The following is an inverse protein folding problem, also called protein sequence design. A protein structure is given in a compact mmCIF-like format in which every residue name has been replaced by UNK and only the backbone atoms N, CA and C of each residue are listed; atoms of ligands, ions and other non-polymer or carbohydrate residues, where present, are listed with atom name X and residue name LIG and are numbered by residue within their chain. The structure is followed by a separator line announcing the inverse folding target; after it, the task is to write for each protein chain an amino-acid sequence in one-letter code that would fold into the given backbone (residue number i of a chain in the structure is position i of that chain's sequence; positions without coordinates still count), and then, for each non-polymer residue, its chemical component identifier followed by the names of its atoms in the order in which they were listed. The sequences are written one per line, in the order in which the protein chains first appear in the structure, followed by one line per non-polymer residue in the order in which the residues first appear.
data_IF_996015476050
#
_entry.id   IF_996015476050
#
_cell.length_a   1.000
_cell.length_b   1.000
_cell.length_c   1.000
_cell.angle_alpha   90.00
_cell.angle_beta   90.00
_cell.angle_gamma   90.00
#
_symmetry.space_group_name_H-M   'P 1'
#
loop_
_entity.id
_entity.type
_entity.pdbx_description
1 polymer ?
#
# COMPACT_ATOMS: atom_id res chain seq x y z
N UNK A 1 3.90 -22.66 37.20
CA UNK A 1 3.45 -21.76 37.97
C UNK A 1 3.44 -20.35 37.59
N UNK A 2 2.62 -20.15 36.77
CA UNK A 2 2.23 -18.40 36.55
C UNK A 2 1.02 -18.45 36.23
N UNK A 3 -0.42 -18.89 36.26
CA UNK A 3 -1.59 -18.80 35.84
C UNK A 3 -2.54 -18.38 36.72
N UNK A 4 -2.06 -17.05 36.86
CA UNK A 4 -3.50 -16.46 38.32
C UNK A 4 -3.90 -15.44 37.42
N UNK A 5 -3.00 -14.68 36.52
CA UNK A 5 -3.52 -12.95 36.47
C UNK A 5 -4.86 -12.98 35.44
N UNK A 6 -5.36 -13.58 34.78
CA UNK A 6 -6.05 -13.15 33.92
C UNK A 6 -7.74 -13.17 34.59
N UNK A 7 -8.20 -14.28 35.18
CA UNK A 7 -9.26 -14.57 36.05
C UNK A 7 -9.84 -12.74 37.11
N UNK A 8 -9.01 -12.78 37.41
CA UNK A 8 -8.69 -11.16 38.30
C UNK A 8 -9.74 -10.04 37.58
N UNK A 9 -9.59 -9.95 36.59
CA UNK A 9 -9.55 -8.40 35.53
C UNK A 9 -11.59 -8.42 35.43
N UNK A 10 -11.49 -10.01 35.17
CA UNK A 10 -13.22 -10.04 34.61
C UNK A 10 -13.74 -10.29 35.49
N UNK A 11 -13.90 -10.58 36.84
CA UNK A 11 -14.69 -10.70 37.92
C UNK A 11 -14.71 -9.27 38.20
N UNK A 12 -14.00 -8.25 38.51
CA UNK A 12 -13.72 -6.90 38.67
C UNK A 12 -14.94 -6.12 38.28
N UNK A 13 -15.02 -6.84 36.71
CA UNK A 13 -15.76 -5.72 35.92
C UNK A 13 -17.59 -6.61 36.43
N UNK A 14 -17.50 -7.52 36.40
CA UNK A 14 -19.43 -7.62 37.00
C UNK A 14 -19.51 -7.55 38.24
N UNK A 15 -18.57 -6.97 39.29
CA UNK A 15 -19.20 -6.44 40.79
C UNK A 15 -19.52 -5.32 40.53
N UNK A 16 -18.51 -4.44 40.01
CA UNK A 16 -18.77 -3.06 39.82
C UNK A 16 -20.23 -2.62 38.83
N UNK A 17 -20.65 -3.73 38.45
CA UNK A 17 -21.72 -3.28 37.40
C UNK A 17 -23.35 -3.52 38.34
N UNK A 18 -23.20 -4.55 40.00
CA UNK A 18 -24.62 -4.74 40.81
C UNK A 18 -24.94 -3.84 41.79
N UNK A 19 -23.68 -2.65 42.16
CA UNK A 19 -24.00 -1.71 43.40
C UNK A 19 -23.99 -0.68 42.78
N UNK A 20 -24.66 0.03 41.92
CA UNK A 20 -24.98 1.57 41.69
C UNK A 20 -26.59 2.04 41.38
N UNK A 21 -26.93 2.51 42.40
CA UNK A 21 -28.43 2.96 42.08
C UNK A 21 -28.85 3.87 40.94
N UNK A 22 -29.57 3.57 40.62
CA UNK A 22 -30.27 4.21 39.21
C UNK A 22 -30.07 5.68 39.16
N UNK A 23 -28.49 5.90 38.42
CA UNK A 23 -28.56 7.31 38.38
C UNK A 23 -28.94 7.80 36.83
N UNK A 24 -29.73 8.64 36.45
CA UNK A 24 -30.19 9.06 35.24
C UNK A 24 -29.42 9.74 34.41
N UNK A 25 -28.87 8.36 33.51
CA UNK A 25 -27.46 8.61 32.78
C UNK A 25 -28.37 9.69 32.18
N UNK A 26 -28.09 11.22 32.21
CA UNK A 26 -28.33 11.90 30.58
C UNK A 26 -27.35 11.32 29.76
N UNK A 27 -27.79 10.81 28.35
CA UNK A 27 -26.85 10.35 27.47
C UNK A 27 -25.50 11.24 26.26
N UNK A 28 -25.01 11.67 27.71
CA UNK A 28 -23.55 11.49 27.47
C UNK A 28 -23.43 10.81 25.69
N UNK A 29 -23.08 10.85 24.75
CA UNK A 29 -22.59 10.08 23.77
C UNK A 29 -21.73 10.53 23.93
N UNK A 30 -20.39 9.04 24.44
CA UNK A 30 -19.16 8.65 24.32
C UNK A 30 -19.08 9.00 23.27
N UNK A 31 -18.41 9.97 22.31
CA UNK A 31 -17.67 10.42 21.32
C UNK A 31 -16.34 8.86 21.59
N UNK A 32 -16.75 7.89 20.85
CA UNK A 32 -15.11 7.29 21.07
C UNK A 32 -14.17 8.25 20.20
N UNK A 33 -12.69 8.73 20.49
CA UNK A 33 -12.33 9.32 20.02
C UNK A 33 -11.74 9.15 18.31
N UNK A 34 -12.11 9.90 17.26
CA UNK A 34 -11.53 9.47 15.94
C UNK A 34 -10.08 8.77 15.82
N UNK A 35 -8.95 8.56 16.89
CA UNK A 35 -7.75 8.37 16.55
C UNK A 35 -7.59 7.76 18.26
N UNK A 36 -7.27 6.62 18.28
CA UNK A 36 -6.53 6.38 19.41
C UNK A 36 -4.99 5.76 19.11
N UNK A 37 -3.80 5.71 20.17
CA UNK A 37 -2.71 5.47 20.15
C UNK A 37 -2.59 4.34 21.10
N UNK A 38 -1.69 3.05 21.06
CA UNK A 38 -0.89 2.59 21.41
C UNK A 38 0.04 2.17 21.92
N UNK A 39 0.93 1.76 22.57
CA UNK A 39 2.02 1.93 22.74
C UNK A 39 2.57 0.72 23.96
N UNK A 40 3.23 -0.31 23.69
CA UNK A 40 3.54 -1.72 24.47
C UNK A 40 4.81 -1.48 24.93
N UNK A 41 5.21 -0.62 24.29
CA UNK A 41 6.69 -0.54 24.52
C UNK A 41 7.85 -1.44 23.62
N UNK A 42 7.35 -2.09 22.74
CA UNK A 42 7.83 -2.90 21.08
C UNK A 42 6.95 -2.42 20.11
N UNK A 43 6.19 -2.15 19.96
CA UNK A 43 5.20 -1.33 19.30
C UNK A 43 4.63 -0.33 19.35
N UNK A 44 4.79 0.41 18.48
CA UNK A 44 3.83 1.71 18.54
C UNK A 44 2.12 1.37 17.32
N UNK A 45 1.48 1.72 17.66
CA UNK A 45 0.26 1.22 16.82
C UNK A 45 -1.27 2.76 16.77
N UNK A 46 -1.46 2.99 15.42
CA UNK A 46 -2.61 4.04 15.51
C UNK A 46 -3.55 3.85 14.97
N UNK A 47 -5.10 3.62 15.35
CA UNK A 47 -5.64 2.96 15.10
C UNK A 47 -7.08 4.49 15.09
N UNK A 48 -7.54 4.66 13.70
CA UNK A 48 -8.64 5.68 12.76
C UNK A 48 -9.85 4.88 12.79
N UNK A 49 -10.87 5.47 13.41
CA UNK A 49 -12.21 4.85 13.44
C UNK A 49 -12.86 5.30 12.79
N UNK A 50 -12.89 6.83 12.22
CA UNK A 50 -13.30 8.05 10.91
C UNK A 50 -12.79 8.12 10.19
N UNK A 51 -12.46 8.89 9.30
CA UNK A 51 -11.65 9.86 8.32
C UNK A 51 -11.13 11.09 9.54
N UNK A 52 -9.44 10.91 9.57
CA UNK A 52 -9.18 12.08 10.73
C UNK A 52 -8.61 12.76 9.46
N UNK A 53 -7.92 14.11 9.28
CA UNK A 53 -7.31 15.14 8.85
C UNK A 53 -5.80 14.53 9.15
N UNK A 54 -5.01 14.71 8.19
CA UNK A 54 -3.81 14.08 8.24
C UNK A 54 -2.60 16.03 7.82
N UNK A 55 -3.04 16.09 6.68
CA UNK A 55 -2.44 17.93 6.57
C UNK A 55 -3.11 18.51 5.29
N UNK A 56 -2.80 19.91 5.37
CA UNK A 56 -3.37 20.55 4.55
C UNK A 56 -2.27 20.89 3.20
N UNK A 57 -2.69 21.22 2.08
CA UNK A 57 -2.20 21.90 1.27
C UNK A 57 -0.88 20.71 0.28
N UNK A 58 -1.52 19.31 0.26
CA UNK A 58 -0.62 18.46 0.04
C UNK A 58 -1.31 18.27 -2.07
N UNK A 59 0.11 18.27 -2.70
CA UNK A 59 0.00 18.29 -3.76
C UNK A 59 -0.21 16.80 -4.52
N UNK A 60 0.89 15.46 -3.75
CA UNK A 60 0.56 14.45 -3.97
C UNK A 60 1.23 13.40 -2.54
N UNK A 61 0.45 12.15 -2.96
CA UNK A 61 0.57 11.10 -2.07
C UNK A 61 1.94 10.25 -2.63
N UNK A 62 2.32 9.52 -1.45
CA UNK A 62 3.37 8.59 -1.58
C UNK A 62 2.79 7.69 -0.95
N UNK A 63 3.18 5.99 -1.09
CA UNK A 63 2.64 5.61 -0.34
C UNK A 63 3.46 4.40 -0.18
N UNK A 64 4.02 3.42 0.47
CA UNK A 64 4.92 1.90 0.56
C UNK A 64 3.53 1.47 1.57
N UNK A 65 3.49 -0.15 0.93
CA UNK A 65 2.83 -0.36 1.94
C UNK A 65 3.48 -2.18 2.38
N UNK A 66 3.90 -2.62 3.55
CA UNK A 66 4.74 -3.83 4.04
C UNK A 66 3.17 -4.29 4.27
N UNK A 67 3.61 -5.80 4.65
CA UNK A 67 2.81 -6.88 5.10
C UNK A 67 2.15 -6.27 6.75
N UNK A 68 2.86 -5.25 7.16
CA UNK A 68 2.94 -5.29 9.09
C UNK A 68 2.93 -3.04 8.89
N UNK A 69 3.37 -2.84 8.39
CA UNK A 69 3.11 -1.20 8.44
C UNK A 69 3.34 -0.40 6.76
N UNK A 70 2.41 0.59 6.71
CA UNK A 70 2.99 1.63 5.26
C UNK A 70 3.52 2.52 5.80
N UNK A 71 3.79 2.92 4.61
CA UNK A 71 4.44 4.38 5.11
C UNK A 71 3.79 5.69 4.33
N UNK A 72 3.96 6.98 4.50
CA UNK A 72 3.31 7.16 4.34
C UNK A 72 3.99 9.43 3.81
N UNK A 73 4.94 9.25 2.47
CA UNK A 73 4.96 10.72 2.31
C UNK A 73 4.28 11.68 1.36
N UNK A 74 4.14 13.10 1.84
CA UNK A 74 3.76 14.00 1.04
C UNK A 74 3.90 14.91 0.27
N UNK A 75 4.19 15.61 -0.59
CA UNK A 75 4.63 16.75 -0.86
C UNK A 75 4.16 17.62 -0.90
N UNK A 76 4.11 18.44 -0.28
CA UNK A 76 4.16 20.20 0.25
C UNK A 76 4.84 21.36 -0.81
N UNK A 77 4.12 21.86 -1.09
CA UNK A 77 4.56 22.98 -1.92
C UNK A 77 6.48 22.29 -2.63
N UNK A 78 7.58 22.45 -2.87
CA UNK A 78 8.44 21.60 -2.95
C UNK A 78 9.51 20.82 -2.17
N UNK A 79 8.77 20.27 -1.48
CA UNK A 79 9.55 19.73 -0.17
C UNK A 79 8.30 18.59 0.22
N UNK A 80 8.96 17.14 0.19
CA UNK A 80 8.69 15.83 0.14
C UNK A 80 8.99 15.84 1.44
N UNK A 81 8.13 15.04 2.74
CA UNK A 81 7.66 14.50 3.79
C UNK A 81 7.32 13.12 3.91
N UNK A 82 8.15 12.52 5.13
CA UNK A 82 7.18 11.89 5.83
C UNK A 82 6.03 12.77 6.60
N UNK A 83 5.47 11.62 6.53
CA UNK A 83 4.14 11.35 7.89
C UNK A 83 4.14 10.46 8.63
N UNK A 84 4.44 10.62 10.25
CA UNK A 84 4.78 9.69 11.25
C UNK A 84 3.09 9.54 11.49
N UNK A 85 1.91 9.17 11.52
CA UNK A 85 0.54 8.67 11.57
C UNK A 85 0.75 8.42 13.54
N UNK A 86 1.72 7.73 13.87
CA UNK A 86 1.71 7.43 15.21
C UNK A 86 2.12 8.60 16.39
N UNK A 87 2.20 9.47 15.48
CA UNK A 87 2.92 10.51 16.36
C UNK A 87 1.83 12.21 16.50
N UNK A 88 0.99 12.19 16.97
CA UNK A 88 -0.06 12.78 17.41
C UNK A 88 -0.05 14.04 18.47
N UNK A 89 0.83 15.61 18.10
CA UNK A 89 0.95 16.50 19.29
C UNK A 89 0.06 17.56 19.17
N UNK A 90 -0.92 17.62 19.93
CA UNK A 90 -1.99 19.13 19.77
C UNK A 90 -2.82 18.84 18.47
N UNK A 91 -3.27 17.68 18.38
CA UNK A 91 -3.64 17.54 17.00
C UNK A 91 -3.72 17.84 15.40
N UNK A 92 -2.10 17.39 15.51
CA UNK A 92 -1.41 17.30 14.55
C UNK A 92 -0.21 16.34 14.47
N UNK A 93 -0.31 15.31 13.29
CA UNK A 93 0.43 14.68 13.09
C UNK A 93 1.97 14.81 12.97
N UNK A 94 3.17 14.11 13.15
CA UNK A 94 4.83 14.38 12.80
C UNK A 94 4.54 14.30 11.41
N UNK A 95 5.32 15.21 10.96
CA UNK A 95 5.46 15.79 8.96
C UNK A 95 7.00 16.02 9.51
N UNK A 96 8.02 15.05 8.56
CA UNK A 96 9.35 15.03 8.39
C UNK A 96 9.86 15.80 7.04
N UNK A 97 10.36 16.74 6.75
CA UNK A 97 11.29 17.03 5.55
C UNK A 97 11.88 16.02 5.13
N UNK A 98 11.94 14.94 4.29
CA UNK A 98 13.08 14.35 3.94
C UNK A 98 14.32 14.84 2.89
N UNK A 99 13.75 15.68 2.31
CA UNK A 99 14.50 16.17 1.01
C UNK A 99 13.71 17.47 -0.05
N UNK A 100 14.31 18.27 -0.37
CA UNK A 100 13.82 19.20 -1.48
C UNK A 100 14.77 19.37 -2.92
N UNK A 101 14.97 18.08 -2.66
CA UNK A 101 15.88 17.20 -4.46
C UNK A 101 15.05 16.33 -5.16
N UNK A 102 14.47 15.75 -4.51
CA UNK A 102 13.36 14.72 -4.77
C UNK A 102 12.22 14.99 -5.60
N UNK A 103 11.93 14.27 -7.02
CA UNK A 103 10.65 14.67 -8.11
C UNK A 103 10.15 13.65 -7.37
N UNK A 104 10.47 12.21 -7.23
CA UNK A 104 9.57 11.64 -7.08
C UNK A 104 10.29 10.45 -5.62
N UNK A 105 9.47 10.01 -4.96
CA UNK A 105 9.43 8.73 -4.26
C UNK A 105 9.26 7.52 -4.27
N UNK A 106 9.40 6.06 -3.53
CA UNK A 106 9.19 5.14 -4.07
C UNK A 106 9.49 4.45 -2.68
N UNK A 107 8.38 4.17 -1.50
CA UNK A 107 8.86 3.91 -0.52
C UNK A 107 9.23 1.98 -0.57
N UNK A 108 10.31 1.65 0.27
CA UNK A 108 10.47 0.63 -0.06
C UNK A 108 10.90 0.10 1.65
N UNK A 109 10.98 -1.29 1.72
CA UNK A 109 11.36 -1.98 2.68
C UNK A 109 12.35 -1.52 3.50
N UNK A 110 13.12 -0.72 4.71
CA UNK A 110 13.87 -0.31 5.29
C UNK A 110 15.17 0.94 4.64
N UNK A 111 14.11 1.88 3.75
CA UNK A 111 14.63 2.55 3.18
C UNK A 111 13.35 3.28 2.00
N UNK A 112 14.40 4.41 0.73
CA UNK A 112 13.57 4.62 0.04
C UNK A 112 14.33 4.78 -1.46
N UNK A 113 13.50 4.43 -2.12
CA UNK A 113 14.13 4.84 -4.06
C UNK A 113 12.96 6.22 -3.97
N UNK A 114 14.26 7.11 -4.67
CA UNK A 114 13.64 8.15 -5.10
C UNK A 114 14.80 8.77 -6.53
N UNK A 115 13.55 9.63 -7.39
CA UNK A 115 14.23 9.97 -8.36
C UNK A 115 14.36 11.55 -8.18
N UNK A 116 15.76 12.16 -8.33
CA UNK A 116 16.20 13.47 -8.28
C UNK A 116 15.71 14.05 -9.63
N UNK A 117 15.46 15.85 -9.55
CA UNK A 117 15.51 16.51 -10.91
C UNK A 117 16.26 16.51 -11.80
N UNK A 118 17.37 15.65 -11.72
CA UNK A 118 18.33 15.14 -13.07
C UNK A 118 18.03 13.45 -13.28
N UNK A 119 17.03 13.35 -13.05
CA UNK A 119 16.21 11.74 -13.23
C UNK A 119 17.51 10.72 -13.12
N UNK A 120 18.18 11.04 -11.72
CA UNK A 120 18.87 10.04 -10.88
C UNK A 120 17.87 9.01 -10.13
N UNK A 121 18.34 7.78 -9.87
CA UNK A 121 17.72 7.27 -8.79
C UNK A 121 18.48 6.83 -8.10
N UNK A 122 18.32 7.25 -6.72
CA UNK A 122 18.73 7.75 -5.50
C UNK A 122 18.04 6.86 -4.46
N UNK A 123 18.94 5.93 -3.46
CA UNK A 123 18.56 5.55 -2.42
C UNK A 123 19.50 6.10 -0.88
N UNK A 124 18.20 5.45 -0.46
CA UNK A 124 18.53 6.00 1.26
C UNK A 124 17.75 5.23 2.38
N UNK A 125 18.84 4.46 3.03
CA UNK A 125 18.14 3.58 3.77
C UNK A 125 19.22 2.17 4.24
N UNK A 126 18.96 1.08 4.56
CA UNK A 126 19.43 0.20 5.66
C UNK A 126 20.00 -0.74 4.85
N UNK A 127 18.82 -1.36 3.56
CA UNK A 127 19.25 -2.88 2.59
C UNK A 127 18.94 -2.57 1.30
N UNK A 128 19.21 -1.67 1.32
CA UNK A 128 19.36 -1.44 -0.63
C UNK A 128 20.21 -2.17 -1.47
N UNK A 129 21.32 -2.98 -1.09
CA UNK A 129 22.19 -3.90 -0.88
C UNK A 129 21.40 -5.16 -1.96
N UNK A 130 19.68 -5.36 -1.75
CA UNK A 130 18.81 -6.46 -2.23
C UNK A 130 18.53 -6.04 -3.35
N UNK A 131 18.31 -4.40 -3.48
CA UNK A 131 17.65 -4.30 -4.91
C UNK A 131 18.37 -3.78 -6.02
N UNK A 132 19.82 -3.78 -5.90
CA UNK A 132 20.88 -3.30 -6.79
C UNK A 132 22.07 -3.47 -6.68
N UNK A 133 22.20 -5.25 -5.83
CA UNK A 133 23.26 -5.96 -5.92
C UNK A 133 24.38 -5.24 -6.76
N UNK A 134 24.03 -5.65 -8.62
CA UNK A 134 24.79 -5.99 -9.60
C UNK A 134 25.49 -4.64 -9.34
N UNK A 135 25.12 -2.63 -8.86
CA UNK A 135 25.31 -1.62 -9.39
C UNK A 135 25.80 -0.65 -8.03
N UNK A 136 25.94 -1.13 -7.01
CA UNK A 136 26.08 -1.00 -5.95
C UNK A 136 27.52 -1.55 -5.18
N UNK A 137 28.65 -1.37 -4.62
CA UNK A 137 29.51 -2.20 -4.58
C UNK A 137 29.32 -2.63 -3.23
N UNK A 138 29.92 -3.36 -2.66
CA UNK A 138 29.64 -3.79 -1.24
C UNK A 138 30.17 -2.52 -0.14
N UNK A 139 31.44 -1.76 -0.50
CA UNK A 139 31.86 -0.85 -0.07
C UNK A 139 30.64 0.39 0.14
N UNK A 140 29.68 0.49 -0.99
CA UNK A 140 28.54 1.78 -0.70
C UNK A 140 27.75 1.25 -0.12
N UNK A 141 27.20 -0.29 0.39
CA UNK A 141 26.14 -0.29 0.96
C UNK A 141 26.63 -0.48 2.24
N UNK A 142 27.96 -0.63 2.90
CA UNK A 142 28.26 -0.86 4.02
C UNK A 142 28.58 1.06 4.70
N UNK A 143 28.56 1.97 3.66
CA UNK A 143 29.08 3.21 3.97
C UNK A 143 27.59 3.51 4.11
N UNK A 144 26.56 2.68 3.61
CA UNK A 144 25.12 3.47 3.77
C UNK A 144 24.92 3.14 5.15
N UNK A 145 24.65 1.79 5.36
CA UNK A 145 24.67 1.38 7.13
C UNK A 145 24.94 2.01 8.33
N UNK A 146 26.61 2.45 7.55
CA UNK A 146 27.71 3.07 8.64
C UNK A 146 26.89 4.55 9.10
N UNK A 147 26.36 4.73 8.37
CA UNK A 147 26.42 7.08 8.20
C UNK A 147 25.33 7.09 9.19
N UNK A 148 25.72 8.00 10.40
CA UNK A 148 24.44 8.26 11.49
C UNK A 148 23.61 9.11 10.86
N UNK A 149 23.41 9.31 9.59
CA UNK A 149 22.23 10.00 8.96
C UNK A 149 21.53 8.80 7.87
N UNK A 150 20.14 8.40 8.09
CA UNK A 150 19.64 7.65 7.23
C UNK A 150 19.36 7.94 5.74
N UNK A 151 19.84 9.39 5.13
CA UNK A 151 19.35 10.29 4.21
C UNK A 151 20.80 10.38 3.25
N UNK A 152 21.64 9.66 3.73
CA UNK A 152 22.93 9.86 2.72
C UNK A 152 22.29 9.05 1.13
N UNK A 153 21.90 9.71 0.19
CA UNK A 153 21.72 9.49 -0.77
C UNK A 153 22.85 8.61 -1.68
N UNK A 154 22.43 7.48 -2.02
CA UNK A 154 23.45 6.98 -3.12
C UNK A 154 22.78 6.97 -4.75
N UNK A 155 23.21 7.36 -5.75
CA UNK A 155 23.25 7.16 -6.80
C UNK A 155 23.30 5.82 -7.59
N UNK A 156 21.93 5.09 -7.43
CA UNK A 156 22.04 3.68 -7.82
C UNK A 156 21.81 3.30 -9.37
N UNK A 157 21.21 4.05 -9.82
CA UNK A 157 20.84 4.52 -11.61
C UNK A 157 21.10 5.73 -12.11
N UNK A 158 21.01 6.30 -13.20
CA UNK A 158 21.00 7.45 -14.18
C UNK A 158 20.37 7.45 -15.06
N UNK A 159 19.67 8.95 -15.72
CA UNK A 159 18.67 8.53 -17.01
C UNK A 159 17.42 8.05 -17.06
N UNK A 160 17.39 8.05 -15.94
CA UNK A 160 15.55 7.25 -15.27
C UNK A 160 14.78 7.77 -16.42
N UNK A 161 13.92 7.97 -17.22
CA UNK A 161 12.61 8.40 -17.83
C UNK A 161 11.14 8.27 -17.01
N UNK A 162 10.75 6.86 -16.33
CA UNK A 162 9.60 6.76 -15.70
C UNK A 162 10.28 5.31 -14.61
N UNK A 163 9.21 5.70 -13.60
CA UNK A 163 9.80 4.56 -12.68
C UNK A 163 8.44 4.25 -11.79
N UNK A 164 8.04 2.96 -10.86
CA UNK A 164 7.27 2.70 -10.01
C UNK A 164 7.69 1.78 -9.54
N UNK A 165 6.96 2.17 -8.04
CA UNK A 165 7.63 1.00 -7.05
C UNK A 165 6.95 0.70 -5.80
N UNK A 166 6.88 0.03 -5.15
CA UNK A 166 6.45 -0.04 -3.37
C UNK A 166 6.87 -1.43 -3.33
N UNK A 167 6.99 -1.56 -1.94
CA UNK A 167 8.53 -2.36 -0.92
C UNK A 167 8.89 -3.50 -1.56
N UNK A 168 8.78 -4.77 -2.55
CA UNK A 168 9.90 -5.41 -3.15
C UNK A 168 9.95 -5.32 -4.36
N UNK A 169 9.35 -4.07 -5.20
CA UNK A 169 9.70 -4.13 -6.65
C UNK A 169 10.01 -2.75 -6.96
N UNK A 170 11.29 -2.11 -7.49
CA UNK A 170 11.37 -1.07 -8.53
C UNK A 170 11.58 -1.45 -9.91
N UNK A 171 10.71 -0.38 -10.85
CA UNK A 171 10.28 -0.99 -11.81
C UNK A 171 10.94 0.41 -12.29
N UNK A 172 11.94 0.63 -13.73
CA UNK A 172 12.00 1.64 -14.43
C UNK A 172 12.23 1.46 -15.46
N UNK A 173 12.14 2.53 -16.45
CA UNK A 173 12.17 2.96 -18.27
C UNK A 173 13.78 3.76 -18.28
N UNK A 174 14.73 3.05 -19.11
CA UNK A 174 16.12 3.19 -19.53
C UNK A 174 16.19 2.92 -20.85
N UNK A 175 16.51 3.79 -21.50
CA UNK A 175 17.20 3.61 -23.09
C UNK A 175 15.85 2.58 -23.85
N UNK A 176 14.70 3.12 -23.66
CA UNK A 176 13.42 2.12 -24.27
C UNK A 176 12.91 0.70 -23.61
N UNK A 177 13.67 0.35 -22.46
CA UNK A 177 13.91 -1.20 -22.23
C UNK A 177 12.59 -0.72 -20.56
N UNK A 178 12.00 -1.66 -20.21
CA UNK A 178 11.45 -1.95 -18.70
C UNK A 178 12.75 -2.35 -18.01
N UNK A 179 13.12 -2.12 -16.68
CA UNK A 179 14.26 -2.78 -15.85
C UNK A 179 12.94 -3.06 -14.81
N UNK A 180 13.16 -3.97 -13.96
CA UNK A 180 12.60 -4.63 -12.85
C UNK A 180 13.93 -5.09 -11.78
N UNK A 181 13.55 -4.99 -10.53
CA UNK A 181 14.82 -5.28 -9.51
C UNK A 181 13.59 -5.54 -8.32
N UNK A 182 14.15 -6.23 -7.45
CA UNK A 182 13.55 -5.84 -5.65
C UNK A 182 13.26 -7.75 -5.78
N UNK A 183 12.83 -8.33 -4.05
CA UNK A 183 12.83 -9.32 -3.93
C UNK A 183 11.61 -9.91 -4.81
N UNK A 184 10.94 -9.40 -5.53
CA UNK A 184 10.05 -9.92 -6.47
C UNK A 184 10.65 -10.69 -7.48
N UNK A 185 11.62 -10.46 -7.49
CA UNK A 185 12.70 -11.25 -8.65
C UNK A 185 12.73 -12.02 -8.70
N UNK A 186 13.24 -13.10 -7.36
CA UNK A 186 13.36 -13.92 -7.08
C UNK A 186 12.53 -15.32 -7.41
N UNK A 187 11.38 -14.96 -6.98
CA UNK A 187 9.85 -15.63 -7.19
C UNK A 187 9.51 -15.72 -9.14
N UNK A 188 9.96 -14.91 -9.77
CA UNK A 188 9.19 -14.32 -11.18
C UNK A 188 10.57 -15.69 -11.62
N UNK A 189 12.25 -15.05 -11.90
CA UNK A 189 13.21 -16.22 -12.44
C UNK A 189 13.45 -17.47 -12.04
N UNK A 190 12.10 -17.72 -11.52
CA UNK A 190 12.20 -19.45 -10.94
C UNK A 190 12.53 -20.45 -10.23
N UNK A 191 13.32 -19.95 -8.89
CA UNK A 191 13.91 -20.97 -8.14
C UNK A 191 13.89 -21.04 -6.86
N UNK A 192 12.45 -20.91 -6.07
CA UNK A 192 11.63 -20.96 -5.27
C UNK A 192 11.94 -19.99 -4.12
N UNK A 193 11.40 -20.00 -2.76
CA UNK A 193 10.82 -18.83 -2.42
C UNK A 193 12.47 -18.45 -1.40
N UNK A 194 13.25 -19.58 -0.68
CA UNK A 194 14.22 -19.49 -0.26
C UNK A 194 15.01 -18.33 -1.02
N UNK A 195 15.15 -18.10 -2.16
CA UNK A 195 16.18 -17.60 -3.33
C UNK A 195 15.59 -15.98 -3.30
N UNK A 196 15.08 -15.48 -2.75
CA UNK A 196 14.05 -13.60 -2.85
C UNK A 196 15.23 -12.61 -2.37
N UNK A 197 15.92 -13.52 -1.74
CA UNK A 197 17.37 -12.81 -0.83
C UNK A 197 18.45 -12.86 -2.00
N UNK A 198 18.37 -13.64 -2.78
CA UNK A 198 19.98 -14.00 -3.73
C UNK A 198 19.77 -13.78 -5.18
N UNK A 199 18.37 -13.48 -5.65
CA UNK A 199 18.17 -13.16 -7.00
C UNK A 199 17.83 -11.43 -6.93
N UNK A 200 18.52 -10.63 -6.58
CA UNK A 200 18.12 -9.24 -6.27
C UNK A 200 18.65 -8.75 -8.13
N UNK A 201 18.81 -9.70 -9.27
CA UNK A 201 18.78 -9.21 -9.96
C UNK A 201 18.34 -8.45 -10.99
N UNK A 202 18.95 -7.50 -11.26
CA UNK A 202 17.61 -6.21 -12.48
C UNK A 202 17.77 -7.15 -13.77
N UNK A 203 16.16 -7.12 -14.16
CA UNK A 203 15.97 -8.18 -15.25
C UNK A 203 15.05 -6.85 -16.06
N UNK A 204 15.58 -7.30 -17.37
CA UNK A 204 15.35 -6.87 -18.18
C UNK A 204 13.97 -7.22 -19.52
N UNK A 205 12.86 -6.44 -19.88
CA UNK A 205 11.52 -6.69 -20.30
C UNK A 205 11.05 -5.79 -21.27
N UNK A 206 10.41 -5.96 -22.58
CA UNK A 206 9.53 -4.97 -23.00
C UNK A 206 11.02 -4.04 -24.00
N UNK A 207 11.91 -4.65 -24.05
CA UNK A 207 13.18 -4.14 -25.62
C UNK A 207 12.30 -3.26 -26.76
N UNK A 208 12.96 -2.20 -26.62
CA UNK A 208 12.56 -0.91 -28.14
C UNK A 208 10.67 -1.02 -27.35
N UNK A 209 10.17 -1.35 -26.77
CA UNK A 209 8.74 -0.63 -25.68
C UNK A 209 8.48 -0.38 -24.42
N UNK A 210 9.72 0.29 -23.73
CA UNK A 210 9.71 1.08 -22.70
C UNK A 210 9.13 2.29 -22.25
N UNK A 211 8.73 2.90 -23.53
CA UNK A 211 8.17 4.42 -23.66
C UNK A 211 6.99 3.70 -24.44
N UNK A 212 6.42 2.85 -24.18
CA UNK A 212 5.19 2.86 -24.48
C UNK A 212 4.42 1.83 -23.34
N UNK A 213 5.02 2.03 -22.25
CA UNK A 213 4.53 1.82 -20.94
C UNK A 213 4.07 2.62 -19.98
N UNK A 214 3.12 2.77 -19.73
CA UNK A 214 2.13 3.70 -18.84
C UNK A 214 1.85 3.43 -17.39
N UNK A 215 2.35 2.38 -16.79
CA UNK A 215 1.99 1.97 -15.68
C UNK A 215 2.36 0.33 -15.22
N UNK A 216 3.32 0.30 -14.11
CA UNK A 216 3.85 -0.91 -13.57
C UNK A 216 2.99 -0.53 -12.44
N UNK A 217 2.49 -2.08 -11.92
CA UNK A 217 2.18 -2.63 -10.36
C UNK A 217 2.48 -3.98 -10.41
N UNK A 218 2.82 -4.03 -8.53
CA UNK A 218 3.17 -5.30 -8.04
C UNK A 218 1.60 -5.67 -7.32
N UNK A 219 0.62 -7.15 -7.38
CA UNK A 219 0.06 -7.48 -6.66
C UNK A 219 0.93 -8.48 -5.73
N UNK A 220 0.89 -7.68 -4.53
CA UNK A 220 2.19 -8.41 -3.75
C UNK A 220 1.39 -8.94 -2.44
N UNK A 221 1.95 -10.30 -1.79
CA UNK A 221 1.85 -10.88 -0.87
C UNK A 221 3.51 -11.51 -0.73
N UNK A 222 3.89 -11.49 0.62
CA UNK A 222 5.10 -12.09 0.45
C UNK A 222 4.88 -13.59 0.54
N UNK A 223 4.12 -14.41 1.23
CA UNK A 223 3.75 -15.23 1.52
C UNK A 223 3.40 -16.31 0.36
N UNK A 224 2.55 -15.87 -0.60
CA UNK A 224 1.83 -16.23 -1.07
C UNK A 224 2.09 -16.22 -2.41
N UNK A 225 3.08 -15.45 -2.73
CA UNK A 225 3.63 -15.13 -4.42
C UNK A 225 3.43 -13.91 -5.04
N UNK A 226 4.42 -13.22 -5.69
CA UNK A 226 3.81 -11.98 -6.18
C UNK A 226 3.57 -12.08 -7.91
N UNK A 227 2.66 -10.88 -8.43
CA UNK A 227 2.56 -10.75 -10.04
C UNK A 227 2.85 -9.36 -9.92
N UNK A 228 3.26 -9.10 -10.79
CA UNK A 228 3.88 -8.07 -11.91
C UNK A 228 2.28 -7.85 -13.07
N UNK A 229 2.23 -6.39 -12.96
CA UNK A 229 1.50 -5.94 -14.33
C UNK A 229 1.74 -4.90 -14.94
N UNK A 230 1.70 -4.49 -16.27
CA UNK A 230 2.15 -3.15 -17.03
C UNK A 230 0.87 -3.07 -17.78
N UNK A 231 0.74 -1.67 -17.38
CA UNK A 231 -0.49 -1.11 -18.58
C UNK A 231 0.84 -0.45 -19.38
N UNK A 232 0.17 -0.82 -20.98
CA UNK A 232 1.01 0.39 -21.80
C UNK A 232 0.03 1.44 -22.33
N UNK A 233 0.20 2.17 -23.02
CA UNK A 233 -0.40 3.33 -23.86
C UNK A 233 -1.57 3.12 -24.67
N UNK A 234 -1.63 1.99 -25.11
CA UNK A 234 -2.29 1.36 -25.97
C UNK A 234 -3.62 0.91 -25.43
N UNK A 235 -3.31 1.04 -23.88
CA UNK A 235 -4.87 -0.01 -22.82
C UNK A 235 -4.57 -1.52 -22.93
N UNK A 236 -3.41 -2.00 -23.50
CA UNK A 236 -3.23 -3.87 -23.25
C UNK A 236 -2.66 -3.40 -21.79
N UNK A 237 -3.19 -4.66 -21.29
CA UNK A 237 -2.38 -5.25 -19.70
C UNK A 237 -1.67 -6.59 -20.26
N UNK A 238 -0.37 -6.32 -19.58
CA UNK A 238 0.12 -7.49 -19.70
C UNK A 238 0.69 -7.93 -17.92
N UNK A 239 0.92 -9.46 -17.86
CA UNK A 239 1.12 -9.89 -16.19
C UNK A 239 1.95 -11.17 -16.78
N UNK A 240 2.63 -11.16 -15.17
CA UNK A 240 3.86 -12.26 -14.73
C UNK A 240 3.78 -12.69 -13.27
N UNK A 241 4.02 -13.66 -13.03
CA UNK A 241 4.22 -14.15 -12.02
C UNK A 241 3.17 -15.17 -11.67
N UNK A 242 2.41 -15.79 -10.32
CA UNK A 242 2.30 -16.87 -9.84
C UNK A 242 0.65 -16.45 -10.37
N UNK A 243 -0.68 -17.96 -10.86
CA UNK A 243 -1.75 -17.88 -11.29
C UNK A 243 -2.45 -18.95 -10.22
N UNK A 244 -2.10 -18.78 -9.24
CA UNK A 244 -3.04 -19.89 -8.31
C UNK A 244 -4.43 -18.98 -8.23
N UNK A 245 -4.29 -17.54 -8.49
CA UNK A 245 -5.42 -16.88 -8.10
C UNK A 245 -6.54 -16.75 -9.27
N UNK A 246 -5.81 -17.02 -10.37
CA UNK A 246 -6.32 -16.89 -11.52
C UNK A 246 -6.46 -15.22 -12.08
N UNK A 247 -5.19 -14.94 -11.64
CA UNK A 247 -5.15 -13.18 -12.01
C UNK A 247 -4.66 -12.70 -13.05
N UNK A 248 -3.92 -13.68 -13.90
CA UNK A 248 -3.23 -13.64 -15.16
C UNK A 248 -3.88 -14.56 -16.23
N UNK A 249 -4.41 -15.82 -15.89
CA UNK A 249 -5.43 -16.59 -16.91
C UNK A 249 -6.23 -17.50 -16.34
N UNK A 250 -6.95 -17.75 -17.33
CA UNK A 250 -8.18 -18.93 -16.10
C UNK A 250 -7.28 -20.67 -17.07
N UNK A 251 -5.96 -20.71 -17.56
CA UNK A 251 -5.42 -21.30 -17.99
C UNK A 251 -5.01 -22.31 -15.99
N UNK A 252 -5.00 -24.04 -16.53
CA UNK A 252 -4.16 -24.75 -15.05
C UNK A 252 -2.61 -24.28 -15.19
N UNK A 253 -2.26 -23.45 -15.50
CA UNK A 253 -0.82 -23.23 -15.52
C UNK A 253 -0.24 -22.35 -13.95
N UNK A 254 0.36 -22.67 -13.68
CA UNK A 254 0.40 -22.28 -11.77
C UNK A 254 1.49 -21.17 -11.91
N UNK A 255 2.00 -20.75 -12.64
CA UNK A 255 2.94 -19.62 -13.29
C UNK A 255 3.29 -19.40 -14.31
N UNK A 256 3.44 -17.61 -14.66
CA UNK A 256 4.31 -17.34 -15.49
C UNK A 256 5.79 -16.53 -15.74
N UNK A 257 6.68 -16.95 -16.79
CA UNK A 257 7.78 -16.45 -16.39
C UNK A 257 8.49 -15.25 -17.19
N UNK A 258 7.08 -15.32 -18.12
CA UNK A 258 7.55 -14.20 -19.17
C UNK A 258 5.98 -13.79 -19.07
N UNK A 259 5.96 -12.15 -19.40
CA UNK A 259 5.05 -11.59 -19.64
C UNK A 259 4.17 -12.29 -20.54
N UNK A 260 2.71 -12.08 -20.44
CA UNK A 260 1.80 -12.59 -20.98
C UNK A 260 0.69 -11.38 -21.42
N UNK A 261 0.18 -11.26 -22.24
CA UNK A 261 -1.41 -10.01 -22.74
C UNK A 261 -2.97 -10.92 -21.97
N UNK A 262 -2.90 -10.02 -20.85
CA UNK A 262 -4.51 -10.32 -20.19
C UNK A 262 -5.02 -10.07 -21.12
N UNK A 263 -5.00 -8.47 -21.30
CA UNK A 263 -6.04 -7.49 -21.97
C UNK A 263 -5.57 -6.80 -23.22
N UNK A 264 -6.13 -6.51 -24.31
CA UNK A 264 -5.71 -6.49 -25.55
C UNK A 264 -5.95 -4.58 -25.73
N UNK A 265 -6.75 -4.34 -25.03
CA UNK A 265 -6.83 -2.72 -24.98
C UNK A 265 -7.98 -2.20 -24.09
N UNK A 266 -7.85 -0.76 -24.07
CA UNK A 266 -9.15 0.09 -23.55
C UNK A 266 -9.08 0.26 -22.11
N UNK A 267 -7.73 0.07 -21.55
CA UNK A 267 -7.81 0.26 -20.22
C UNK A 267 -6.77 1.30 -20.04
N UNK A 268 -7.35 2.33 -19.01
CA UNK A 268 -6.86 3.34 -18.57
C UNK A 268 -6.14 3.33 -16.85
N UNK A 269 -6.28 3.11 -16.52
CA UNK A 269 -5.58 2.79 -15.12
C UNK A 269 -5.81 0.86 -14.64
N UNK A 270 -4.77 0.25 -14.14
CA UNK A 270 -4.90 -0.87 -13.40
C UNK A 270 -4.85 -0.60 -12.08
N UNK A 271 -4.90 -1.56 -10.84
CA UNK A 271 -4.63 -1.58 -9.92
C UNK A 271 -4.77 -3.33 -9.00
N UNK A 272 -3.79 -3.68 -8.29
CA UNK A 272 -3.71 -5.37 -8.20
C UNK A 272 -3.19 -5.17 -6.40
N UNK A 273 -3.64 -5.96 -5.90
CA UNK A 273 -2.99 -6.70 -4.45
C UNK A 273 -3.40 -8.27 -4.73
N UNK A 274 -2.65 -8.87 -3.86
CA UNK A 274 -2.39 -10.44 -4.06
C UNK A 274 -3.57 -11.37 -4.37
N UNK A 275 -5.26 -10.84 -3.78
CA UNK A 275 -6.31 -11.91 -4.47
C UNK A 275 -6.80 -11.11 -5.25
N UNK A 276 -6.99 -9.83 -6.15
CA UNK A 276 -7.75 -9.13 -7.17
C UNK A 276 -6.65 -8.33 -8.01
N UNK A 277 -7.19 -8.03 -9.13
CA UNK A 277 -6.74 -7.19 -10.00
C UNK A 277 -8.16 -5.89 -10.41
N UNK A 278 -7.69 -4.76 -10.40
CA UNK A 278 -9.30 -3.83 -10.81
C UNK A 278 -8.26 -3.01 -12.16
N UNK A 279 -9.34 -2.79 -12.86
CA UNK A 279 -9.04 -1.85 -14.59
C UNK A 279 -10.49 -0.89 -14.09
N UNK A 280 -9.86 0.36 -14.58
CA UNK A 280 -10.96 1.34 -15.45
C UNK A 280 -10.49 1.51 -16.46
N UNK A 281 -11.46 0.98 -17.07
CA UNK A 281 -11.36 0.96 -18.43
C UNK A 281 -11.65 2.49 -19.04
N UNK A 282 -11.53 3.03 -20.45
CA UNK A 282 -11.70 4.20 -20.98
C UNK A 282 -13.09 4.54 -21.09
N UNK A 283 -13.93 4.02 -21.15
CA UNK A 283 -16.09 4.18 -20.82
C UNK A 283 -16.07 4.87 -19.82
N UNK A 284 -15.15 4.90 -18.89
CA UNK A 284 -15.39 4.57 -17.12
C UNK A 284 -15.88 4.29 -16.49
N UNK A 285 -15.73 2.57 -16.75
CA UNK A 285 -16.12 1.07 -16.20
C UNK A 285 -15.19 0.56 -15.46
N UNK A 286 -15.62 0.56 -13.77
CA UNK A 286 -14.82 -0.79 -13.24
C UNK A 286 -14.64 -2.00 -13.70
N UNK A 287 -14.22 -2.71 -13.48
CA UNK A 287 -13.58 -4.27 -13.44
C UNK A 287 -13.04 -4.74 -12.53
N UNK A 288 -13.28 -6.03 -12.54
CA UNK A 288 -12.23 -6.59 -11.46
C UNK A 288 -12.37 -8.21 -11.84
N UNK A 289 -10.92 -8.88 -11.48
CA UNK A 289 -11.07 -10.17 -11.42
C UNK A 289 -10.02 -10.85 -10.59
N UNK A 290 -10.24 -12.00 -10.07
CA UNK A 290 -9.93 -12.84 -9.11
C UNK A 290 -10.41 -13.61 -7.90
N UNK A 291 -9.93 -13.36 -6.74
CA UNK A 291 -11.33 -13.77 -5.61
C UNK A 291 -12.79 -12.87 -6.16
N UNK A 292 -13.39 -13.42 -5.47
CA UNK A 292 -14.82 -13.31 -5.66
C UNK A 292 -15.37 -12.19 -4.98
N UNK A 293 -16.12 -10.85 -5.37
CA UNK A 293 -16.58 -9.61 -4.98
C UNK A 293 -17.80 -9.79 -3.67
N UNK A 294 -18.09 -11.23 -3.69
CA UNK A 294 -19.47 -11.20 -3.30
C UNK A 294 -19.56 -11.92 -2.02
N UNK A 295 -18.40 -12.10 -1.37
CA UNK A 295 -18.28 -12.75 -0.31
C UNK A 295 -16.53 -13.22 -0.03
N UNK A 296 -16.74 -13.69 1.49
CA UNK A 296 -15.00 -14.10 1.97
C UNK A 296 -14.78 -15.76 0.99
N UNK A 297 -15.50 -16.14 0.41
CA UNK A 297 -15.04 -17.43 0.10
C UNK A 297 -13.88 -17.04 -0.81
N UNK A 298 -13.12 -18.33 -0.93
CA UNK A 298 -11.74 -18.39 -1.74
C UNK A 298 -12.01 -18.72 -3.02
N UNK A 299 -12.75 -18.57 -3.52
CA UNK A 299 -13.32 -18.74 -5.35
C UNK A 299 -12.86 -17.80 -6.30
N UNK A 300 -11.87 -18.21 -6.80
CA UNK A 300 -11.19 -17.12 -7.96
C UNK A 300 -11.72 -17.99 -9.16
N UNK A 301 -11.73 -16.73 -10.21
CA UNK A 301 -11.94 -16.77 -11.84
C UNK A 301 -10.79 -15.66 -12.65
N UNK A 302 -10.48 -15.85 -12.99
CA UNK A 302 -9.94 -15.04 -14.66
C UNK A 302 -10.99 -14.00 -15.31
N UNK A 303 -12.21 -14.19 -15.09
CA UNK A 303 -13.10 -13.57 -15.88
C UNK A 303 -13.48 -11.97 -15.21
N UNK A 304 -13.04 -11.45 -16.22
CA UNK A 304 -13.55 -10.04 -16.18
C UNK A 304 -14.94 -9.66 -15.31
N UNK A 305 -15.39 -8.87 -13.97
CA UNK A 305 -16.66 -8.73 -13.70
C UNK A 305 -16.86 -7.21 -13.69
N UNK A 306 -17.54 -6.15 -14.33
CA UNK A 306 -18.17 -5.02 -13.84
C UNK A 306 -19.05 -4.89 -12.61
N UNK A 307 -17.90 -3.88 -11.79
CA UNK A 307 -18.34 -3.87 -10.15
C UNK A 307 -19.06 -2.31 -10.41
N UNK A 308 -19.02 -1.31 -11.28
CA UNK A 308 -19.31 0.19 -11.26
C UNK A 308 -18.95 0.74 -12.64
N UNK A 309 -19.90 1.79 -12.71
CA UNK A 309 -19.91 2.98 -13.38
C UNK A 309 -19.44 4.19 -13.02
N UNK A 310 -19.02 4.61 -14.31
CA UNK A 310 -18.60 6.63 -13.83
C UNK A 310 -17.70 6.53 -13.03
N UNK A 311 -16.78 5.57 -13.67
CA UNK A 311 -15.51 5.39 -12.44
C UNK A 311 -14.06 6.47 -12.89
N UNK A 312 -13.37 7.33 -11.98
CA UNK A 312 -12.13 8.18 -12.57
C UNK A 312 -11.01 7.48 -12.17
N UNK A 313 -11.11 6.53 -10.90
CA UNK A 313 -10.08 6.43 -10.24
C UNK A 313 -10.39 5.09 -9.31
N UNK A 314 -9.28 4.11 -9.12
CA UNK A 314 -9.47 2.85 -8.23
C UNK A 314 -7.99 2.56 -7.45
N UNK A 315 -8.19 2.35 -5.97
CA UNK A 315 -7.43 1.69 -5.33
C UNK A 315 -7.23 0.49 -4.49
N UNK A 316 -6.47 -0.33 -4.31
CA UNK A 316 -6.64 -1.70 -3.67
C UNK A 316 -5.60 -1.76 -2.76
N UNK A 317 -5.82 -2.47 -1.59
CA UNK A 317 -4.57 -3.40 -0.52
C UNK A 317 -5.32 -4.28 0.02
N UNK A 318 -4.66 -4.94 1.30
CA UNK A 318 -5.17 -5.91 1.80
C UNK A 318 -4.84 -6.21 3.19
N UNK A 319 -5.40 -6.70 3.65
CA UNK A 319 -5.48 -6.46 5.32
C UNK A 319 -4.64 -7.62 5.65
N UNK A 320 -3.74 -7.65 6.51
CA UNK A 320 -2.90 -9.03 7.35
C UNK A 320 -3.77 -10.32 7.84
N UNK A 321 -5.23 -10.04 7.79
CA UNK A 321 -5.65 -10.95 8.61
C UNK A 321 -6.21 -12.33 8.15
N UNK A 322 -5.76 -13.22 8.69
CA UNK A 322 -5.45 -14.77 8.10
C UNK A 322 -5.86 -15.45 6.62
N UNK A 323 -6.44 -14.23 5.60
CA UNK A 323 -6.81 -14.60 4.44
C UNK A 323 -6.43 -13.29 3.63
N UNK A 324 -5.29 -12.33 3.85
CA UNK A 324 -5.51 -11.24 3.09
C UNK A 324 -6.54 -10.85 2.30
N UNK A 325 -7.45 -9.99 2.88
CA UNK A 325 -8.78 -9.52 2.58
C UNK A 325 -8.53 -8.12 2.19
N UNK A 326 -9.26 -7.64 0.82
CA UNK A 326 -8.96 -6.76 0.05
C UNK A 326 -10.02 -5.30 0.18
N UNK A 327 -8.86 -5.05 0.54
CA UNK A 327 -9.86 -3.43 0.54
C UNK A 327 -9.82 -2.39 -0.48
N UNK A 328 -11.06 -2.23 -1.60
CA UNK A 328 -11.35 -1.47 -2.60
C UNK A 328 -11.48 -0.22 -2.32
N UNK A 329 -11.02 0.77 -3.01
CA UNK A 329 -11.57 2.19 -2.78
C UNK A 329 -11.79 2.70 -4.35
N UNK A 330 -12.81 3.61 -4.77
CA UNK A 330 -12.86 3.90 -5.81
C UNK A 330 -13.36 5.20 -6.16
N UNK A 331 -12.87 6.11 -6.89
CA UNK A 331 -13.73 7.46 -7.32
C UNK A 331 -14.67 7.83 -8.55
N UNK A 332 -15.88 7.91 -8.25
CA UNK A 332 -16.41 8.68 -9.51
C UNK A 332 -16.24 9.33 -10.05
N UNK A 333 -16.31 10.07 -11.26
CA UNK A 333 -16.13 11.24 -12.10
C UNK A 333 -16.45 12.43 -11.27
N UNK A 334 -17.90 12.59 -10.95
CA UNK A 334 -18.77 13.30 -9.83
C UNK A 334 -17.76 13.34 -8.42
N UNK A 335 -16.32 12.76 -8.07
CA UNK A 335 -15.78 13.37 -6.75
C UNK A 335 -16.02 12.54 -5.49
N UNK A 336 -17.03 11.65 -5.75
CA UNK A 336 -17.36 10.74 -4.62
C UNK A 336 -16.53 9.78 -4.39
N UNK A 337 -16.30 9.40 -3.17
CA UNK A 337 -15.23 7.98 -3.11
C UNK A 337 -16.08 7.01 -2.42
N UNK A 338 -16.10 5.47 -2.73
CA UNK A 338 -17.29 4.64 -2.03
C UNK A 338 -15.85 3.52 -1.78
N UNK A 339 -16.32 2.57 -1.22
CA UNK A 339 -15.22 1.63 -0.47
C UNK A 339 -16.52 0.16 -0.92
N UNK A 340 -15.52 -0.95 -1.14
CA UNK A 340 -15.56 -2.12 -1.12
C UNK A 340 -15.18 -3.23 -0.63
N UNK A 341 -15.76 -4.50 -0.16
CA UNK A 341 -14.26 -5.16 0.50
C UNK A 341 -14.31 -5.32 1.85
N UNK A 342 -13.41 -5.52 2.24
CA UNK A 342 -13.48 -5.37 4.10
C UNK A 342 -13.08 -4.61 4.68
N UNK A 343 -13.70 -3.96 5.55
CA UNK A 343 -13.81 -2.76 6.75
C UNK A 343 -13.62 -2.87 7.95
N UNK A 344 -12.43 -4.09 8.07
CA UNK A 344 -12.05 -4.50 9.72
C UNK A 344 -11.05 -4.53 9.89
N UNK A 345 -10.26 -4.59 10.76
CA UNK A 345 -8.93 -4.79 10.98
C UNK A 345 -9.09 -5.41 12.53
N UNK A 346 -7.88 -6.16 13.06
CA UNK A 346 -8.14 -7.23 13.82
C UNK A 346 -8.10 -6.21 15.40
N UNK A 347 -7.35 -5.52 14.91
CA UNK A 347 -6.79 -4.60 15.99
C UNK A 347 -7.75 -3.16 16.70
N UNK A 348 -8.99 -2.94 15.77
CA UNK A 348 -10.34 -2.15 16.08
C UNK A 348 -9.70 -1.29 14.96
N UNK A 349 -8.91 -1.32 14.03
CA UNK A 349 -9.54 -0.25 12.73
C UNK A 349 -10.01 -0.65 11.92
N UNK A 350 -10.64 0.80 11.07
CA UNK A 350 -11.99 0.65 10.11
C UNK A 350 -11.34 0.96 8.92
N UNK A 351 -10.98 0.16 7.82
CA UNK A 351 -10.71 0.80 6.63
C UNK A 351 -11.65 2.19 5.99
N UNK A 352 -13.13 1.90 5.91
CA UNK A 352 -13.75 2.68 5.48
C UNK A 352 -14.43 3.32 6.54
N UNK A 353 -15.12 3.05 7.85
CA UNK A 353 -14.88 3.64 8.75
C UNK A 353 -15.83 3.30 9.46
N UNK A 354 -16.26 3.01 11.22
CA UNK A 354 -17.25 2.28 12.15
C UNK A 354 -18.33 2.08 11.54
N UNK A 355 -18.71 3.34 10.80
CA UNK A 355 -20.35 3.98 10.69
C UNK A 355 -20.44 2.07 9.25
N UNK A 356 -20.00 1.64 8.66
CA UNK A 356 -20.38 0.62 7.78
C UNK A 356 -19.96 -0.60 8.93
N UNK A 357 -20.11 -1.89 8.25
CA UNK A 357 -20.50 -3.18 8.87
C UNK A 357 -19.07 -3.46 8.91
N UNK A 358 -18.79 -4.27 9.63
CA UNK A 358 -17.42 -4.49 10.29
C UNK A 358 -17.33 -6.18 9.63
N UNK A 359 -16.26 -6.22 8.72
CA UNK A 359 -15.94 -7.15 8.08
C UNK A 359 -16.66 -7.08 6.40
N UNK A 360 -16.94 -8.03 5.48
CA UNK A 360 -16.99 -7.95 3.90
C UNK A 360 -18.68 -7.26 3.83
N UNK A 361 -18.26 -5.97 2.91
CA UNK A 361 -19.09 -4.88 2.14
C UNK A 361 -18.92 -5.46 0.80
N UNK A 362 -20.11 -6.77 0.43
CA UNK A 362 -20.07 -6.75 -0.88
C UNK A 362 -20.91 -6.01 -2.03
N UNK A 363 -21.20 -4.45 -1.27
CA UNK A 363 -22.10 -3.76 -1.65
C UNK A 363 -21.32 -2.30 -1.56
N UNK A 364 -21.04 -1.66 -2.35
CA UNK A 364 -20.40 -0.37 -2.44
C UNK A 364 -21.32 0.70 -1.06
N UNK A 365 -20.24 1.22 -0.51
CA UNK A 365 -20.44 1.92 0.66
C UNK A 365 -19.30 3.12 0.61
N UNK A 366 -20.51 4.65 0.47
CA UNK A 366 -20.17 5.74 0.49
C UNK A 366 -19.05 6.42 1.63
N UNK A 367 -17.84 6.66 0.78
CA UNK A 367 -16.97 6.98 1.94
C UNK A 367 -16.86 8.83 2.19
N UNK A 368 -16.41 9.70 1.10
CA UNK A 368 -16.53 11.11 1.09
C UNK A 368 -16.60 11.52 -0.10
N UNK A 369 -16.94 12.93 0.19
CA UNK A 369 -17.29 13.61 -1.38
C UNK A 369 -16.28 14.77 -1.69
N UNK A 370 -16.08 15.37 -2.86
CA UNK A 370 -15.23 16.40 -3.10
C UNK A 370 -13.72 15.96 -2.78
N UNK A 371 -13.62 14.62 -3.31
CA UNK A 371 -12.29 13.73 -3.53
C UNK A 371 -11.62 14.25 -4.77
N UNK A 372 -10.25 14.31 -4.88
CA UNK A 372 -9.35 14.44 -6.17
C UNK A 372 -8.97 13.18 -6.60
N UNK A 373 -8.43 12.53 -5.42
CA UNK A 373 -7.45 11.23 -5.39
C UNK A 373 -8.11 10.45 -4.27
N UNK A 374 -8.08 9.28 -4.85
CA UNK A 374 -8.05 8.21 -3.65
C UNK A 374 -6.98 6.81 -3.35
N UNK A 375 -6.69 6.36 -2.36
CA UNK A 375 -5.57 5.73 -2.18
C UNK A 375 -5.68 4.41 -1.02
N UNK A 376 -5.13 3.26 -0.99
CA UNK A 376 -5.76 2.23 -0.06
C UNK A 376 -3.57 1.82 0.30
N UNK A 377 -3.69 1.54 1.89
CA UNK A 377 -2.75 1.09 2.15
C UNK A 377 -3.14 0.13 3.16
N UNK A 378 -2.40 -0.79 3.28
CA UNK A 378 -2.43 -2.22 4.20
C UNK A 378 -3.58 -2.04 5.45
N UNK A 379 -5.20 -2.26 5.22
CA UNK A 379 -6.00 -2.08 6.63
C UNK A 379 -6.26 -0.65 6.47
N UNK A 380 -5.83 0.26 5.51
CA UNK A 380 -6.27 1.87 5.57
C UNK A 380 -6.87 2.13 4.29
N UNK A 381 -7.64 3.62 4.49
CA UNK A 381 -7.76 4.31 3.27
C UNK A 381 -7.51 5.48 3.35
N UNK A 382 -7.15 6.50 1.85
CA UNK A 382 -6.86 8.02 2.52
C UNK A 382 -7.24 8.62 1.16
N UNK A 383 -7.81 10.03 1.85
CA UNK A 383 -8.08 10.16 0.48
C UNK A 383 -7.46 12.10 0.48
N UNK A 384 -7.22 12.26 -0.52
CA UNK A 384 -6.89 13.50 -1.24
C UNK A 384 -8.31 14.19 -1.72
N UNK A 385 -8.48 15.57 -0.88
CA UNK A 385 -9.83 16.30 -0.88
C UNK A 385 -8.92 17.08 -2.18
N UNK A 386 -10.01 18.08 -3.06
CA UNK A 386 -10.14 18.96 -3.79
C UNK A 386 -9.34 20.19 -3.35
N UNK A 387 -9.22 20.67 -2.39
CA UNK A 387 -8.91 21.24 -1.18
C UNK A 387 -7.65 21.06 -0.93
N UNK A 388 -7.02 20.31 -1.67
CA UNK A 388 -5.34 19.10 -0.86
C UNK A 388 -5.81 19.23 0.49
N UNK A 389 -6.51 18.43 1.28
CA UNK A 389 -6.52 18.22 2.29
C UNK A 389 -6.65 16.98 2.48
N UNK A 390 -5.76 15.84 3.13
CA UNK A 390 -5.42 15.12 3.21
C UNK A 390 -6.32 13.97 4.27
N UNK A 391 -6.62 13.20 4.47
CA UNK A 391 -7.53 12.23 5.30
C UNK A 391 -7.15 10.83 5.04
N UNK A 392 -7.40 9.94 6.57
CA UNK A 392 -6.63 8.88 6.78
C UNK A 392 -8.20 8.20 7.30
N UNK A 393 -8.35 6.96 7.44
CA UNK A 393 -9.67 6.15 8.45
C UNK A 393 -8.74 4.39 8.39
N UNK A 394 -8.38 3.77 9.62
CA UNK A 394 -7.50 2.56 8.86
C UNK A 394 -6.94 2.31 10.32
N UNK A 395 -5.69 1.67 10.08
CA UNK A 395 -4.73 1.15 11.39
C UNK A 395 -3.22 1.91 10.17
N UNK A 396 -2.02 2.45 11.09
CA UNK A 396 -1.01 2.42 11.09
C UNK A 396 -0.40 1.45 12.38
N UNK A 397 0.37 0.29 12.02
CA UNK A 397 1.51 -0.10 12.95
C UNK A 397 2.73 0.26 12.67
N UNK A 398 3.19 0.62 13.89
CA UNK A 398 4.78 0.82 13.78
C UNK A 398 5.74 -0.21 14.45
N UNK A 399 6.70 -0.54 13.88
CA UNK A 399 7.62 -1.21 14.72
C UNK A 399 8.47 -0.42 15.87
N UNK A 400 8.09 -0.92 16.88
CA UNK A 400 9.37 -0.10 17.60
C UNK A 400 10.64 -0.53 17.92
N UNK A 401 11.32 -1.01 16.78
CA UNK A 401 12.72 -1.78 16.73
C UNK A 401 13.18 -0.66 15.30
N UNK A 402 12.47 0.46 14.78
CA UNK A 402 13.29 1.45 14.03
C UNK A 402 13.67 2.28 14.53
N UNK A 403 14.64 2.16 15.30
CA UNK A 403 15.83 3.12 15.85
C UNK A 403 14.78 5.10 16.13
N UNK A 404 15.18 4.88 17.52
CA UNK A 404 15.19 5.93 18.22
C UNK A 404 15.96 7.16 17.21
N UNK A 405 15.65 7.58 16.80
CA UNK A 405 16.33 8.13 16.07
C UNK A 405 16.08 9.99 16.90
N UNK A 406 16.87 10.02 17.64
CA UNK A 406 16.59 11.18 18.57
C UNK A 406 16.99 12.24 17.54
N UNK A 407 16.75 13.18 16.81
CA UNK A 407 17.05 14.25 16.33
C UNK A 407 17.28 15.35 16.73
#
# INVERSE_FOLDING_TARGET
MRKNGFVYFVILVSILSQCMPSMIFAKAKKTIPAVQFFDNGEEKSVWCTRYDLIAKNVKKVYIGSEPDFWELYIQQKSKISEVQLTEKKHGKYGIYTISKKYKNVFPQIDGNLAIDKKNNVLFSGITTCDFFVNHVSKKQCNKAYHLKHPYNDIIVETNVKKAWGNNNMFAYVKNNKLFITGGIMGELVGKGEEDCYKYNTVQTFFDGKGNQIKQVICGENYVTGCNIFVLMKDGSVWGIGRNNRKLISASKKKKYSQFVKIMDGGVKQIAACTDHVLVVKEDNTLWGWGRTFKSLKKKYSATPRKLANNIKEVAVSETRIDDFLSIIVYLTKNNKAYGLGYNYNMEGGYAFTNRYKKGWNSKPVFLMKNVKHVYAAEGSTIMLKKNNSLYWSGQQAGYGGCMDIKY
#
